data_IF_819807261646
#
_entry.id   IF_819807261646
#
_cell.length_a   1.000
_cell.length_b   1.000
_cell.length_c   1.000
_cell.angle_alpha   90.00
_cell.angle_beta   90.00
_cell.angle_gamma   90.00
#
_symmetry.space_group_name_H-M   'P 1'
#
loop_
_entity.id
_entity.type
_entity.pdbx_description
1 polymer ?
#
# COMPACT_ATOMS: atom_id res chain seq x y z
N UNK A 1 -17.92 -1.91 -4.77
CA UNK A 1 -18.71 -3.01 -5.77
C UNK A 1 -19.85 -3.89 -4.93
N UNK A 2 -21.22 -4.13 -5.42
CA UNK A 2 -22.14 -4.56 -4.46
C UNK A 2 -22.13 -5.52 -3.77
N UNK A 3 -20.96 -6.47 -4.01
CA UNK A 3 -20.18 -7.65 -2.71
C UNK A 3 -19.52 -7.01 -1.87
N UNK A 4 -19.11 -5.99 -2.01
CA UNK A 4 -17.93 -5.39 -0.98
C UNK A 4 -18.14 -4.22 -0.23
N UNK A 5 -17.90 -4.37 0.74
CA UNK A 5 -17.95 -2.23 1.54
C UNK A 5 -16.63 -2.01 1.50
N UNK A 6 -15.42 -2.35 0.82
CA UNK A 6 -14.43 -1.91 0.81
C UNK A 6 -14.43 -0.94 -0.88
N UNK A 7 -13.73 0.43 -0.20
CA UNK A 7 -13.36 0.89 -1.50
C UNK A 7 -12.70 0.34 -2.43
N UNK A 8 -13.11 0.72 -4.03
CA UNK A 8 -12.37 0.48 -5.13
C UNK A 8 -11.48 1.64 -5.64
N UNK A 9 -10.42 1.60 -6.09
CA UNK A 9 -9.71 2.77 -7.46
C UNK A 9 -9.19 2.16 -8.32
N UNK A 10 -8.98 3.09 -9.16
CA UNK A 10 -8.65 3.01 -10.69
C UNK A 10 -7.76 4.21 -11.01
N UNK A 11 -6.51 4.15 -11.98
CA UNK A 11 -6.08 5.32 -12.47
C UNK A 11 -6.09 4.97 -13.74
N UNK A 12 -7.21 6.22 -14.26
CA UNK A 12 -7.46 6.39 -15.59
C UNK A 12 -7.69 5.17 -16.62
N UNK A 13 -8.48 4.87 -15.33
CA UNK A 13 -9.69 3.85 -15.63
C UNK A 13 -8.98 2.31 -15.75
N UNK A 14 -7.77 2.10 -15.04
CA UNK A 14 -7.16 1.05 -15.56
C UNK A 14 -6.73 0.47 -13.65
N UNK A 15 -6.75 -0.65 -13.79
CA UNK A 15 -6.21 -1.71 -12.20
C UNK A 15 -4.95 -1.07 -11.98
N UNK A 16 -4.41 -0.80 -11.42
CA UNK A 16 -2.79 -0.23 -10.87
C UNK A 16 -2.67 -1.31 -9.22
N UNK A 17 -1.43 -1.61 -8.83
CA UNK A 17 -1.18 -1.64 -7.78
C UNK A 17 0.03 -0.87 -6.97
N UNK A 18 -0.36 -0.21 -5.33
CA UNK A 18 0.62 0.24 -4.73
C UNK A 18 1.25 -0.61 -3.67
N UNK A 19 2.19 -0.58 -3.34
CA UNK A 19 2.88 -0.74 -2.04
C UNK A 19 4.33 -1.52 -2.37
N UNK A 20 5.08 -2.44 -1.62
CA UNK A 20 6.58 -2.48 -1.41
C UNK A 20 6.49 -3.32 -3.27
N UNK A 21 6.15 -3.76 -3.96
CA UNK A 21 5.91 -4.72 -4.79
C UNK A 21 6.07 -3.42 -5.89
N UNK A 22 5.66 -2.36 -5.98
CA UNK A 22 5.27 -1.08 -7.07
C UNK A 22 6.29 -0.23 -6.62
N UNK A 23 6.78 -0.26 -5.05
CA UNK A 23 8.08 0.80 -5.27
C UNK A 23 9.29 0.06 -5.14
N UNK A 24 9.39 -1.29 -5.18
CA UNK A 24 10.66 -1.84 -5.89
C UNK A 24 10.75 -1.83 -6.82
N UNK A 25 8.94 -1.66 -8.05
CA UNK A 25 9.95 -1.65 -9.72
C UNK A 25 9.96 -0.53 -9.73
N UNK A 26 9.16 0.62 -9.05
CA UNK A 26 9.23 1.69 -9.85
C UNK A 26 10.76 2.90 -9.36
N UNK A 27 11.33 2.23 -7.61
CA UNK A 27 11.72 2.93 -7.36
C UNK A 27 13.34 2.77 -6.49
N UNK A 28 13.69 1.24 -7.19
CA UNK A 28 14.45 0.16 -6.72
C UNK A 28 15.87 0.89 -7.08
N UNK A 29 16.51 1.81 -8.01
CA UNK A 29 17.79 2.37 -7.89
C UNK A 29 17.69 3.61 -6.82
N UNK A 30 16.70 3.83 -5.74
CA UNK A 30 16.87 4.21 -4.48
C UNK A 30 17.74 3.92 -3.32
N UNK A 31 17.22 2.52 -3.85
CA UNK A 31 17.76 1.72 -2.05
C UNK A 31 18.88 1.95 -1.52
N UNK A 32 19.22 1.95 -0.31
CA UNK A 32 20.46 2.15 0.26
C UNK A 32 21.41 1.39 -0.30
N UNK A 33 22.36 1.11 -0.23
CA UNK A 33 23.22 -0.02 -0.39
C UNK A 33 23.31 -1.15 -0.07
N UNK A 34 22.77 -1.19 1.38
CA UNK A 34 22.52 -2.08 2.43
C UNK A 34 21.36 -2.97 2.02
N UNK A 35 20.37 -2.36 1.65
CA UNK A 35 18.85 -2.99 1.23
C UNK A 35 19.23 -3.34 -0.56
N UNK A 36 20.20 -2.66 -1.59
CA UNK A 36 20.23 -3.11 -2.39
C UNK A 36 20.78 -4.19 -2.65
N UNK A 37 22.05 -4.97 -1.95
CA UNK A 37 22.95 -6.02 -1.28
C UNK A 37 21.78 -6.99 -0.99
N UNK A 38 20.91 -6.49 0.53
CA UNK A 38 19.94 -7.82 0.66
C UNK A 38 18.59 -8.16 -0.42
N UNK A 39 18.66 -7.65 -1.43
CA UNK A 39 17.82 -7.72 -2.22
C UNK A 39 18.17 -8.98 -3.10
N UNK A 40 19.69 -8.30 -4.03
CA UNK A 40 20.20 -9.24 -4.76
C UNK A 40 20.94 -10.73 -3.97
N UNK A 41 21.35 -10.78 -2.46
CA UNK A 41 21.57 -11.82 -1.66
C UNK A 41 19.43 -12.69 -1.83
N UNK A 42 18.92 -11.78 -1.52
CA UNK A 42 17.53 -12.65 -1.70
C UNK A 42 17.09 -13.26 -2.85
N UNK A 43 18.06 -13.04 -3.67
CA UNK A 43 17.80 -13.66 -5.20
C UNK A 43 16.32 -12.06 -5.93
N UNK A 44 16.17 -11.06 -5.91
CA UNK A 44 14.98 -10.63 -6.30
C UNK A 44 15.64 -9.62 -7.48
N UNK A 45 17.19 -10.06 -7.96
CA UNK A 45 17.86 -9.55 -9.30
C UNK A 45 18.57 -7.69 -8.62
N UNK A 46 18.89 -7.09 -9.05
CA UNK A 46 19.60 -5.78 -9.01
C UNK A 46 18.67 -4.79 -8.99
N UNK A 47 17.93 -4.07 -8.23
CA UNK A 47 17.02 -3.15 -8.46
C UNK A 47 17.92 -2.18 -8.77
N UNK A 48 19.21 -1.29 -8.36
CA UNK A 48 19.93 -0.45 -9.13
C UNK A 48 20.09 -0.54 -10.40
N UNK A 49 20.46 -1.41 -11.32
CA UNK A 49 20.92 -1.91 -12.41
C UNK A 49 19.54 -1.80 -13.18
N UNK A 50 18.60 -1.25 -12.67
CA UNK A 50 16.91 -1.51 -12.73
C UNK A 50 16.15 -3.00 -13.56
N UNK A 51 16.24 -4.18 -12.30
CA UNK A 51 15.82 -5.52 -12.02
C UNK A 51 14.49 -4.60 -11.27
N UNK A 52 13.39 -5.38 -11.85
CA UNK A 52 12.09 -5.79 -11.01
C UNK A 52 11.66 -6.68 -10.47
N UNK A 53 11.28 -6.92 -9.26
CA UNK A 53 10.60 -8.39 -8.80
C UNK A 53 9.00 -8.12 -9.32
N UNK A 54 7.99 -8.56 -10.53
CA UNK A 54 6.94 -8.65 -10.62
C UNK A 54 6.08 -10.07 -10.05
N UNK A 55 6.76 -10.45 -9.27
CA UNK A 55 6.11 -11.87 -8.60
C UNK A 55 5.18 -11.32 -7.59
N UNK A 56 4.31 -11.88 -7.41
CA UNK A 56 3.59 -11.32 -5.97
C UNK A 56 3.95 -12.15 -5.22
N UNK A 57 4.22 -13.51 -5.29
CA UNK A 57 4.73 -14.17 -4.14
C UNK A 57 5.93 -14.27 -3.30
N UNK A 58 6.71 -13.58 -3.99
CA UNK A 58 8.05 -12.66 -3.36
C UNK A 58 7.46 -11.91 -3.03
N UNK A 59 6.41 -10.96 -2.48
CA UNK A 59 5.99 -9.62 -1.88
C UNK A 59 6.77 -9.74 -0.15
N UNK A 60 6.85 -10.86 0.33
CA UNK A 60 6.88 -10.62 1.67
C UNK A 60 8.99 -10.60 1.75
N UNK A 61 9.10 -10.74 0.73
CA UNK A 61 11.10 -10.62 1.00
C UNK A 61 10.90 -9.46 0.74
N UNK A 62 10.55 -9.14 -0.67
CA UNK A 62 10.76 -7.21 -0.92
C UNK A 62 10.30 -6.42 0.22
N UNK A 63 9.13 -6.90 1.38
CA UNK A 63 8.79 -6.18 1.98
C UNK A 63 10.12 -6.23 3.55
N UNK A 64 10.75 -7.22 3.48
CA UNK A 64 12.01 -7.38 4.55
C UNK A 64 13.04 -7.05 3.84
N UNK A 65 12.98 -6.40 2.59
CA UNK A 65 13.68 -5.24 2.27
C UNK A 65 13.91 -3.49 2.38
N UNK A 66 12.64 -3.80 2.21
CA UNK A 66 11.94 -2.14 2.84
C UNK A 66 12.21 -2.31 3.92
N UNK A 67 12.24 -3.17 5.22
CA UNK A 67 12.19 -3.00 6.74
C UNK A 67 13.71 -2.52 6.81
N UNK A 68 14.76 -3.47 6.03
CA UNK A 68 15.97 -3.00 5.94
C UNK A 68 15.91 -1.26 5.39
N UNK A 69 15.87 -1.09 4.15
CA UNK A 69 15.50 0.21 3.72
C UNK A 69 15.45 1.25 5.09
N UNK A 70 14.21 1.24 5.76
CA UNK A 70 13.55 2.10 6.43
C UNK A 70 14.69 1.69 8.11
N UNK A 71 15.12 0.92 7.77
CA UNK A 71 16.14 0.77 8.93
C UNK A 71 17.53 1.80 8.84
N UNK A 72 17.88 2.00 7.47
CA UNK A 72 19.42 2.40 7.48
C UNK A 72 18.81 4.07 7.20
N UNK A 73 17.70 4.45 6.58
CA UNK A 73 16.73 5.56 6.91
C UNK A 73 16.79 6.23 8.25
N UNK A 74 16.29 5.07 8.81
CA UNK A 74 16.04 5.56 10.05
C UNK A 74 17.32 6.28 11.19
N UNK A 75 18.43 5.36 10.79
CA UNK A 75 20.13 5.43 11.08
C UNK A 75 20.45 6.75 10.73
N UNK A 76 20.50 7.27 9.36
CA UNK A 76 20.52 8.73 8.72
C UNK A 76 19.99 9.40 9.35
N UNK A 77 18.32 9.88 9.69
CA UNK A 77 17.77 10.82 10.32
C UNK A 77 18.73 10.53 11.51
N UNK A 78 18.66 9.78 12.46
CA UNK A 78 18.92 9.81 13.80
C UNK A 78 20.30 10.46 13.62
N UNK A 79 20.60 10.26 12.88
CA UNK A 79 23.12 10.73 13.02
C UNK A 79 22.58 12.29 12.38
N UNK A 80 21.95 12.73 11.50
CA UNK A 80 22.03 13.86 10.82
C UNK A 80 20.60 14.69 11.78
N UNK A 81 20.20 14.45 12.84
CA UNK A 81 19.50 15.42 13.86
C UNK A 81 19.70 16.21 14.52
N UNK A 82 19.89 17.47 13.89
CA UNK A 82 19.80 18.81 14.46
C UNK A 82 18.79 19.12 15.39
N UNK A 83 18.77 19.40 16.47
CA UNK A 83 17.53 20.18 17.29
C UNK A 83 16.90 21.23 16.37
N UNK A 84 15.77 21.60 16.26
CA UNK A 84 14.90 22.44 15.73
C UNK A 84 14.49 23.88 17.23
N UNK A 85 15.37 25.06 16.71
CA UNK A 85 14.98 26.00 17.66
C UNK A 85 13.40 26.04 18.50
N UNK A 86 12.40 25.39 17.72
CA UNK A 86 11.42 25.22 18.00
C UNK A 86 10.60 24.10 17.31
N UNK A 87 9.67 23.61 18.56
CA UNK A 87 8.85 21.61 18.20
C UNK A 87 8.23 21.61 17.26
N UNK A 88 7.24 22.87 17.13
CA UNK A 88 6.14 23.12 16.35
C UNK A 88 5.96 24.68 15.82
N UNK A 89 5.38 24.82 14.90
CA UNK A 89 4.71 26.17 14.33
C UNK A 89 3.81 26.50 14.68
N UNK A 90 2.86 27.54 14.99
CA UNK A 90 1.79 28.00 15.39
C UNK A 90 1.08 28.32 14.11
N UNK A 91 0.32 27.15 13.81
CA UNK A 91 -0.81 27.23 12.48
C UNK A 91 -2.34 27.71 13.02
N UNK A 92 -2.82 28.99 13.10
CA UNK A 92 -4.14 29.11 13.51
C UNK A 92 -4.89 28.74 12.26
N UNK A 93 -6.25 28.26 12.66
CA UNK A 93 -6.96 27.61 11.46
C UNK A 93 -7.49 28.98 10.45
N UNK A 94 -7.74 28.47 9.50
CA UNK A 94 -8.30 29.39 8.03
C UNK A 94 -9.02 28.14 7.71
N UNK A 95 -9.93 28.77 6.62
CA UNK A 95 -10.74 28.37 5.44
C UNK A 95 -9.78 27.89 4.30
N UNK A 96 -9.53 26.59 4.60
CA UNK A 96 -8.66 26.27 3.23
C UNK A 96 -9.40 24.90 2.99
N UNK A 97 -8.08 24.27 1.74
CA UNK A 97 -8.08 22.83 1.43
C UNK A 97 -6.68 22.88 1.51
N UNK A 98 -6.30 21.17 1.63
CA UNK A 98 -5.42 20.82 1.73
C UNK A 98 -5.06 19.45 1.63
N UNK A 99 -4.06 19.19 0.86
CA UNK A 99 -4.06 17.38 0.80
C UNK A 99 -2.77 16.94 0.99
N UNK A 100 -2.13 15.35 1.45
CA UNK A 100 -1.17 14.99 1.31
C UNK A 100 -1.42 13.46 1.04
N UNK A 101 -0.23 13.05 1.01
CA UNK A 101 0.25 12.09 0.61
C UNK A 101 1.98 11.29 1.24
N UNK A 102 1.38 10.13 1.64
CA UNK A 102 2.33 9.10 1.93
C UNK A 102 2.69 8.16 1.37
N UNK A 103 4.06 7.13 1.52
CA UNK A 103 4.32 6.04 1.47
C UNK A 103 3.99 5.07 2.62
N UNK A 104 2.25 4.39 2.82
CA UNK A 104 2.17 3.73 4.32
C UNK A 104 2.79 2.47 3.95
N UNK A 105 2.95 1.56 4.80
CA UNK A 105 3.49 0.16 4.63
C UNK A 105 2.89 -0.65 3.51
N UNK A 106 1.78 -0.49 3.43
CA UNK A 106 0.65 -1.27 2.37
C UNK A 106 1.12 -0.50 1.24
N UNK A 107 1.45 0.39 1.15
CA UNK A 107 1.36 1.72 -0.66
C UNK A 107 0.83 2.49 -0.17
N UNK A 108 0.84 3.45 -1.46
CA UNK A 108 0.44 5.11 -1.19
C UNK A 108 -1.37 5.25 -0.73
N UNK A 109 -1.01 6.48 0.84
CA UNK A 109 -1.89 6.89 1.54
C UNK A 109 -2.26 8.14 1.22
N UNK A 110 -3.69 8.76 0.62
CA UNK A 110 -3.99 10.04 0.34
C UNK A 110 -4.74 10.41 0.95
N UNK A 111 -4.71 11.45 1.60
CA UNK A 111 -5.71 12.16 2.46
C UNK A 111 -6.30 13.88 1.66
N UNK A 112 -7.20 14.11 2.04
CA UNK A 112 -7.65 15.55 1.58
C UNK A 112 -8.85 15.87 2.86
N UNK A 113 -8.34 17.42 2.56
CA UNK A 113 -9.39 17.53 3.89
C UNK A 113 -10.03 19.44 3.38
N UNK A 114 -11.24 19.76 3.66
CA UNK A 114 -11.41 20.81 3.45
C UNK A 114 -11.98 21.37 5.02
N UNK A 115 -11.17 22.76 5.61
CA UNK A 115 -11.75 23.52 6.40
C UNK A 115 -12.99 24.88 6.19
N UNK A 116 -13.75 25.62 7.38
CA UNK A 116 -13.84 26.40 7.66
C UNK A 116 -12.75 27.45 8.48
N UNK A 117 -13.48 28.88 8.75
CA UNK A 117 -12.65 29.66 8.88
C UNK A 117 -12.21 29.50 10.47
N UNK A 118 -12.45 28.76 10.94
CA UNK A 118 -12.48 28.18 12.49
C UNK A 118 -12.38 27.27 12.67
N UNK A 119 -11.90 26.48 11.87
CA UNK A 119 -11.19 25.26 11.57
C UNK A 119 -11.92 24.07 11.60
N UNK A 120 -13.61 24.46 11.68
CA UNK A 120 -14.52 23.12 11.36
C UNK A 120 -13.81 22.21 10.29
N UNK A 121 -13.87 20.94 10.55
CA UNK A 121 -13.75 20.36 9.57
C UNK A 121 -14.95 20.39 8.27
N UNK A 122 -15.33 20.61 7.06
CA UNK A 122 -16.02 20.73 6.18
C UNK A 122 -16.28 19.44 5.48
N UNK A 123 -15.03 18.93 4.78
CA UNK A 123 -15.27 17.66 3.79
C UNK A 123 -13.70 16.91 4.32
N UNK A 124 -13.61 15.43 3.99
CA UNK A 124 -12.80 14.75 4.21
C UNK A 124 -13.15 13.52 2.91
N UNK A 125 -11.56 13.36 2.53
CA UNK A 125 -11.27 12.64 1.42
C UNK A 125 -10.33 11.51 1.90
N UNK A 126 -10.51 10.06 1.96
CA UNK A 126 -9.36 9.46 2.59
C UNK A 126 -9.35 8.23 1.55
N UNK A 127 -8.22 8.14 0.52
CA UNK A 127 -7.71 7.45 -0.43
C UNK A 127 -6.93 6.06 0.26
N UNK A 128 -7.08 4.55 1.49
CA UNK A 128 -6.21 4.41 1.72
C UNK A 128 -5.41 2.84 1.02
N UNK A 129 -4.39 2.62 0.93
CA UNK A 129 -3.72 1.64 0.08
C UNK A 129 -4.33 0.14 0.14
N UNK A 130 -5.17 -0.07 1.11
CA UNK A 130 -5.45 -1.44 0.60
C UNK A 130 -7.30 -1.47 -0.60
N UNK A 131 -7.68 0.01 -0.01
CA UNK A 131 -8.94 -0.10 -1.12
C UNK A 131 -8.32 0.29 -2.48
N UNK A 132 -7.08 1.14 -2.70
CA UNK A 132 -6.63 1.27 -4.24
C UNK A 132 -6.32 0.07 -4.52
N UNK A 133 -5.60 -1.16 -3.74
CA UNK A 133 -5.30 -2.45 -4.27
C UNK A 133 -6.54 -3.35 -4.34
N UNK A 134 -7.55 -3.19 -4.01
CA UNK A 134 -8.95 -4.34 -3.94
C UNK A 134 -9.30 -4.95 -4.99
N UNK A 135 -9.34 -4.04 -6.12
CA UNK A 135 -9.15 -4.65 -8.05
C UNK A 135 -8.13 -6.09 -8.35
N UNK A 136 -6.85 -5.00 -7.45
CA UNK A 136 -5.88 -6.11 -8.53
C UNK A 136 -5.55 -7.29 -7.39
N UNK A 137 -5.79 -7.16 -6.33
CA UNK A 137 -6.06 -8.55 -5.41
C UNK A 137 -7.35 -9.58 -5.88
N UNK A 138 -8.17 -9.38 -5.99
CA UNK A 138 -9.47 -9.81 -6.85
C UNK A 138 -8.90 -10.60 -8.14
N UNK A 139 -8.10 -9.79 -8.50
CA UNK A 139 -7.88 -10.42 -10.01
C UNK A 139 -6.62 -11.06 -9.80
N UNK A 140 -5.79 -10.84 -9.07
CA UNK A 140 -4.66 -12.04 -8.80
C UNK A 140 -5.59 -13.35 -8.22
N UNK A 141 -6.11 -13.17 -7.35
CA UNK A 141 -6.90 -14.32 -6.60
C UNK A 141 -7.68 -15.00 -7.88
N UNK A 142 -8.56 -14.67 -8.48
CA UNK A 142 -8.81 -15.17 -9.69
C UNK A 142 -8.00 -15.81 -11.25
N UNK A 143 -6.92 -15.31 -11.05
CA UNK A 143 -5.53 -15.35 -12.37
C UNK A 143 -5.13 -16.97 -11.71
N UNK A 144 -4.80 -16.66 -10.15
CA UNK A 144 -3.71 -18.10 -9.21
C UNK A 144 -5.00 -18.96 -9.25
N UNK A 145 -6.35 -19.28 -8.81
CA UNK A 145 -6.97 -20.40 -9.35
C UNK A 145 -7.70 -20.57 -10.17
N UNK A 146 -7.43 -19.76 -11.52
CA UNK A 146 -7.91 -20.39 -13.19
C UNK A 146 -6.85 -21.22 -13.37
N UNK A 147 -5.57 -20.47 -13.39
CA UNK A 147 -4.04 -21.30 -13.73
C UNK A 147 -3.85 -22.28 -12.83
N UNK A 148 -4.10 -22.43 -11.59
CA UNK A 148 -4.52 -24.20 -10.76
C UNK A 148 -5.25 -24.99 -11.47
N UNK A 149 -6.30 -24.80 -11.77
CA UNK A 149 -7.70 -25.48 -12.28
C UNK A 149 -7.17 -25.72 -14.03
N UNK A 150 -6.37 -25.12 -14.46
CA UNK A 150 -6.07 -25.75 -16.00
C UNK A 150 -5.18 -26.49 -16.00
N UNK A 151 -4.19 -26.23 -14.52
CA UNK A 151 -2.74 -27.59 -14.63
C UNK A 151 -3.18 -29.08 -15.13
N UNK A 152 -2.82 -29.66 -15.70
CA UNK A 152 -2.64 -30.76 -15.79
C UNK A 152 -2.30 -31.45 -14.47
N UNK A 153 -3.18 -32.57 -14.56
CA UNK A 153 -2.63 -33.74 -13.38
C UNK A 153 -4.12 -33.65 -12.25
N UNK A 154 -4.15 -34.45 -11.34
CA UNK A 154 -5.03 -34.28 -10.37
C UNK A 154 -5.71 -33.09 -10.27
N UNK A 155 -7.20 -33.43 -10.17
CA UNK A 155 -7.59 -31.99 -10.11
C UNK A 155 -7.47 -32.06 -9.02
N UNK A 156 -7.75 -30.20 -8.08
CA UNK A 156 -7.44 -29.16 -7.02
C UNK A 156 -8.54 -29.68 -6.51
N UNK A 157 -8.30 -29.56 -4.71
CA UNK A 157 -9.39 -29.94 -4.19
C UNK A 157 -9.32 -28.57 -3.71
N UNK A 158 -10.71 -28.20 -2.78
CA UNK A 158 -11.14 -27.14 -2.10
C UNK A 158 -10.14 -26.69 -1.00
N UNK A 159 -9.04 -27.45 -0.44
CA UNK A 159 -8.41 -27.23 0.63
C UNK A 159 -7.10 -26.34 0.03
N UNK A 160 -6.87 -27.01 -0.99
CA UNK A 160 -5.96 -26.55 -1.88
C UNK A 160 -6.11 -24.98 -2.43
N UNK A 161 -7.30 -24.59 -3.16
CA UNK A 161 -7.74 -23.55 -3.79
C UNK A 161 -8.21 -22.85 -2.39
N UNK A 162 -8.48 -23.30 -1.52
CA UNK A 162 -8.68 -22.08 -0.38
C UNK A 162 -7.88 -21.89 -0.06
N UNK A 163 -6.31 -22.19 0.50
CA UNK A 163 -4.96 -22.26 0.68
C UNK A 163 -4.50 -21.58 -0.44
N UNK A 164 -4.44 -21.20 -1.70
CA UNK A 164 -4.37 -20.90 -2.79
C UNK A 164 -4.99 -19.26 -2.31
N UNK A 165 -6.11 -19.24 -2.21
CA UNK A 165 -6.74 -17.69 -2.46
C UNK A 165 -6.60 -17.01 -1.34
N UNK A 166 -6.27 -17.72 -0.11
CA UNK A 166 -5.97 -16.79 0.93
C UNK A 166 -4.21 -16.23 0.76
N UNK A 167 -3.41 -17.27 -0.01
CA UNK A 167 -1.96 -16.81 -0.06
C UNK A 167 -1.84 -15.88 -1.13
N UNK A 168 -2.59 -15.84 -1.90
CA UNK A 168 -2.77 -14.91 -2.68
C UNK A 168 -3.33 -13.14 -2.27
N UNK A 169 -4.34 -13.19 -1.54
CA UNK A 169 -4.52 -12.30 -0.67
C UNK A 169 -3.86 -11.55 0.38
N UNK A 170 -3.01 -12.74 1.31
CA UNK A 170 -1.89 -12.36 2.03
C UNK A 170 -0.55 -11.50 1.24
N UNK A 171 -0.23 -11.90 0.10
CA UNK A 171 1.02 -11.32 -0.73
C UNK A 171 0.93 -9.75 -0.71
N UNK A 172 -0.98 -9.01 -0.36
CA UNK A 172 -1.16 -8.00 -0.68
C UNK A 172 -0.69 -7.24 0.99
N UNK A 173 -0.59 -7.92 1.94
CA UNK A 173 -0.88 -7.83 3.48
C UNK A 173 -1.90 -6.45 3.42
N UNK A 174 -3.46 -7.28 3.36
CA UNK A 174 -4.11 -6.05 3.31
C UNK A 174 -4.78 -6.00 4.51
N UNK A 175 -4.64 -4.55 4.93
CA UNK A 175 -5.56 -3.99 5.93
C UNK A 175 -7.13 -3.35 5.64
N UNK A 176 -8.29 -4.71 6.20
CA UNK A 176 -9.52 -4.58 5.76
C UNK A 176 -10.29 -3.37 5.86
N UNK A 177 -9.77 -3.60 7.75
CA UNK A 177 -10.49 -2.00 8.51
C UNK A 177 -9.95 -0.87 7.99
N UNK A 178 -8.94 -0.42 7.25
CA UNK A 178 -8.61 0.78 6.58
C UNK A 178 -8.82 0.87 5.31
N UNK A 179 -9.90 -0.36 4.90
CA UNK A 179 -10.20 -0.20 2.99
C UNK A 179 -11.56 -0.27 3.54
N UNK A 180 -12.66 -0.12 4.48
CA UNK A 180 -13.69 0.22 4.83
C UNK A 180 -14.50 1.15 5.42
N UNK A 181 -15.04 2.48 4.82
CA UNK A 181 -15.94 2.98 5.73
C UNK A 181 -16.99 2.33 5.95
N UNK A 182 -17.66 2.64 7.42
CA UNK A 182 -18.56 1.63 7.18
C UNK A 182 -19.91 2.36 7.73
N UNK A 183 -19.63 3.34 8.32
CA UNK A 183 -20.35 4.26 8.84
C UNK A 183 -20.81 5.44 8.04
N UNK A 184 -22.25 4.94 7.87
CA UNK A 184 -23.50 6.18 7.50
C UNK A 184 -24.00 7.19 8.80
N UNK A 185 -23.60 8.19 8.44
CA UNK A 185 -24.22 9.01 9.92
C UNK A 185 -25.59 10.03 9.03
N UNK A 186 -26.71 9.81 9.82
CA UNK A 186 -27.54 11.06 9.15
C UNK A 186 -27.97 11.61 10.52
N UNK A 187 -27.43 13.20 10.59
CA UNK A 187 -27.39 13.83 11.97
C UNK A 187 -28.67 14.94 11.76
N UNK A 188 -29.92 14.37 12.05
CA UNK A 188 -31.02 15.51 12.27
C UNK A 188 -30.95 16.30 13.39
N UNK A 189 -31.14 17.65 13.55
CA UNK A 189 -31.10 18.68 14.35
C UNK A 189 -32.18 19.52 14.49
N UNK A 190 -32.77 19.27 15.28
CA UNK A 190 -34.12 20.36 15.91
C UNK A 190 -33.75 21.66 15.60
#
# INVERSE_FOLDING_TARGET
>A
VPHSTALTAALDGHRYLTGPLARYAINGRWLHPVAAEAAREAGLGDPVAGDICDNPFRSIVVRAVEVVQAIEEALRIIQGYEQPSRSALDVPPQKAVGAGATEAPRGLLYHRYALAEDGTLTAACIIPPTAQNQTAIEEDVRRAVQARLDRPGAAADDEELTRLCERAIRNHDPCISCATHFLDLTVERA
#
